data_IF_833261790690
#
_entry.id   IF_833261790690
#
_cell.length_a   1.000
_cell.length_b   1.000
_cell.length_c   1.000
_cell.angle_alpha   90.00
_cell.angle_beta   90.00
_cell.angle_gamma   90.00
#
_symmetry.space_group_name_H-M   'P 1'
#
loop_
_entity.id
_entity.type
_entity.pdbx_description
1 polymer ?
#
# COMPACT_ATOMS: atom_id res chain seq x y z
N UNK A 1 -35.53 -5.94 -4.18
CA UNK A 1 -34.24 -5.33 -4.03
C UNK A 1 -33.20 -5.58 -2.77
N UNK A 2 -33.75 -5.67 -1.58
CA UNK A 2 -33.31 -5.79 -0.14
C UNK A 2 -31.96 -7.27 -0.27
N UNK A 3 -32.94 -8.37 -1.03
CA UNK A 3 -32.41 -9.64 -1.06
C UNK A 3 -31.09 -9.55 -1.44
N UNK A 4 -31.12 -9.10 -3.03
CA UNK A 4 -30.27 -8.44 -4.17
C UNK A 4 -28.92 -7.70 -3.16
N UNK A 5 -29.15 -6.95 -2.34
CA UNK A 5 -28.23 -5.96 -2.08
C UNK A 5 -27.76 -6.74 -1.12
N UNK A 6 -28.01 -7.40 -0.45
CA UNK A 6 -27.62 -8.57 0.77
C UNK A 6 -26.70 -9.85 0.32
N UNK A 7 -26.81 -10.64 -1.04
CA UNK A 7 -26.49 -11.54 -1.75
C UNK A 7 -25.21 -11.13 -2.30
N UNK A 8 -25.16 -9.38 -2.75
CA UNK A 8 -23.99 -8.61 -3.50
C UNK A 8 -22.86 -8.55 -2.34
N UNK A 9 -23.42 -7.97 -1.02
CA UNK A 9 -22.92 -7.96 -0.08
C UNK A 9 -22.04 -9.22 0.47
N UNK A 10 -22.75 -9.88 0.26
CA UNK A 10 -22.16 -11.34 0.99
C UNK A 10 -20.84 -12.01 -0.31
N UNK A 11 -20.92 -12.04 -1.58
CA UNK A 11 -20.29 -12.37 -2.25
C UNK A 11 -19.19 -11.70 -2.14
N UNK A 12 -19.14 -10.07 -2.22
CA UNK A 12 -18.07 -8.90 -2.03
C UNK A 12 -17.41 -9.69 -0.42
N UNK A 13 -18.02 -9.48 0.39
CA UNK A 13 -17.56 -9.88 1.85
C UNK A 13 -16.60 -11.11 1.35
N UNK A 14 -17.26 -12.59 0.90
CA UNK A 14 -16.54 -13.38 0.65
C UNK A 14 -14.80 -13.62 -0.33
N UNK A 15 -15.02 -12.85 -1.39
CA UNK A 15 -13.79 -12.33 -2.06
C UNK A 15 -13.06 -11.69 -1.23
N UNK A 16 -13.51 -10.90 -0.33
CA UNK A 16 -12.11 -10.02 0.54
C UNK A 16 -11.89 -11.05 2.00
N UNK A 17 -13.17 -11.50 2.20
CA UNK A 17 -12.20 -12.71 3.06
C UNK A 17 -10.77 -14.04 2.46
N UNK A 18 -11.80 -14.44 1.38
CA UNK A 18 -10.78 -15.06 1.02
C UNK A 18 -9.50 -14.79 0.75
N UNK A 19 -9.49 -13.19 0.18
CA UNK A 19 -8.21 -12.38 -0.38
C UNK A 19 -7.28 -12.29 0.65
N UNK A 20 -7.91 -11.99 2.18
CA UNK A 20 -7.66 -11.71 3.14
C UNK A 20 -6.09 -12.73 3.99
N UNK A 21 -7.32 -14.01 3.66
CA UNK A 21 -6.75 -15.41 5.10
C UNK A 21 -5.74 -15.91 4.03
N UNK A 22 -5.65 -15.63 2.22
CA UNK A 22 -4.44 -16.16 1.64
C UNK A 22 -3.02 -15.60 1.65
N UNK A 23 -3.63 -14.01 1.85
CA UNK A 23 -2.03 -12.87 1.97
C UNK A 23 -1.24 -12.83 3.36
N UNK A 24 -1.65 -13.64 4.42
CA UNK A 24 -1.15 -14.04 5.25
C UNK A 24 -0.96 -15.46 5.74
N UNK A 25 -0.10 -15.86 5.07
CA UNK A 25 0.91 -17.11 5.66
C UNK A 25 1.31 -18.47 4.32
N UNK A 26 3.09 -17.91 4.58
CA UNK A 26 3.49 -19.24 3.87
C UNK A 26 4.41 -19.05 2.67
N UNK A 27 5.41 -18.94 2.41
CA UNK A 27 6.42 -19.23 1.95
C UNK A 27 6.71 -20.43 0.84
N UNK A 28 6.76 -20.56 -0.34
CA UNK A 28 6.29 -22.02 -0.69
C UNK A 28 7.83 -22.95 -0.62
N UNK A 29 6.79 -24.30 -0.42
CA UNK A 29 7.86 -25.39 -0.30
C UNK A 29 7.01 -26.62 -0.90
N UNK A 30 7.56 -27.37 -1.73
CA UNK A 30 7.00 -27.89 -3.05
C UNK A 30 6.01 -28.82 -3.28
N UNK A 31 4.46 -28.27 -1.94
CA UNK A 31 3.56 -29.53 -2.63
C UNK A 31 1.88 -28.22 -3.04
N UNK A 32 2.48 -27.50 -3.81
CA UNK A 32 1.33 -26.55 -4.22
C UNK A 32 0.53 -26.73 -5.70
N UNK A 33 -0.17 -27.92 -5.74
CA UNK A 33 -0.99 -28.09 -6.94
C UNK A 33 -2.19 -28.60 -6.51
N UNK A 34 -3.32 -28.81 -5.70
CA UNK A 34 -4.35 -28.63 -4.99
C UNK A 34 -4.53 -27.50 -4.70
N UNK A 35 -4.07 -26.60 -4.28
CA UNK A 35 -4.68 -25.08 -4.31
C UNK A 35 -4.99 -24.14 -5.24
N UNK A 36 -4.05 -24.55 -6.35
CA UNK A 36 -4.18 -23.85 -7.52
C UNK A 36 -5.78 -23.99 -8.11
N UNK A 37 -6.02 -25.30 -8.59
CA UNK A 37 -7.37 -25.72 -9.00
C UNK A 37 -8.51 -25.23 -8.09
N UNK A 38 -8.87 -25.09 -6.68
CA UNK A 38 -9.63 -24.74 -5.60
C UNK A 38 -9.50 -23.46 -6.00
N UNK A 39 -8.33 -22.12 -6.36
CA UNK A 39 -8.33 -21.05 -6.58
C UNK A 39 -8.92 -20.71 -8.47
N UNK A 40 -8.78 -21.49 -9.26
CA UNK A 40 -9.43 -21.24 -10.16
C UNK A 40 -10.53 -21.95 -10.31
N UNK A 41 -11.44 -22.93 -9.36
CA UNK A 41 -12.93 -23.04 -9.11
C UNK A 41 -13.52 -21.92 -8.88
N UNK A 42 -13.34 -20.81 -8.11
CA UNK A 42 -13.60 -20.03 -7.27
C UNK A 42 -13.45 -18.52 -7.85
N UNK A 43 -12.85 -18.29 -8.67
CA UNK A 43 -12.48 -17.18 -9.54
C UNK A 43 -13.64 -17.65 -10.62
N UNK A 44 -13.77 -19.28 -10.82
CA UNK A 44 -14.91 -19.31 -12.36
C UNK A 44 -16.10 -19.09 -11.46
N UNK A 45 -16.73 -19.47 -10.29
CA UNK A 45 -17.89 -18.79 -9.36
C UNK A 45 -17.67 -17.84 -9.46
N UNK A 46 -17.01 -17.02 -8.74
CA UNK A 46 -17.22 -15.61 -8.90
C UNK A 46 -17.60 -15.02 -10.40
N UNK A 47 -17.10 -14.94 -11.94
CA UNK A 47 -17.34 -15.13 -13.15
C UNK A 47 -18.85 -15.30 -13.17
N UNK A 48 -19.02 -16.71 -13.14
CA UNK A 48 -20.47 -16.61 -13.11
C UNK A 48 -21.74 -15.92 -12.21
N UNK A 49 -21.22 -15.46 -11.65
CA UNK A 49 -21.58 -14.45 -10.42
C UNK A 49 -22.02 -12.61 -11.43
N UNK A 50 -20.54 -13.02 -12.26
CA UNK A 50 -20.87 -11.33 -12.64
C UNK A 50 -21.74 -11.70 -13.83
N UNK A 51 -21.44 -12.41 -14.89
CA UNK A 51 -22.24 -12.37 -16.01
C UNK A 51 -23.73 -12.48 -15.47
N UNK A 52 -24.14 -13.20 -14.78
CA UNK A 52 -25.48 -12.86 -14.43
C UNK A 52 -26.55 -11.40 -13.48
N UNK A 53 -25.43 -10.58 -13.49
CA UNK A 53 -25.46 -9.43 -12.86
C UNK A 53 -25.81 -8.43 -14.66
N UNK A 54 -24.35 -8.99 -15.37
CA UNK A 54 -24.58 -8.16 -16.32
C UNK A 54 -25.65 -8.52 -17.42
N UNK A 55 -26.42 -10.31 -17.35
CA UNK A 55 -27.42 -10.05 -18.07
C UNK A 55 -28.88 -9.69 -17.82
N UNK A 56 -28.85 -9.28 -16.19
CA UNK A 56 -29.37 -8.32 -15.07
C UNK A 56 -30.04 -7.19 -15.70
N UNK A 57 -28.46 -6.65 -15.99
CA UNK A 57 -28.61 -5.13 -16.33
C UNK A 57 -29.03 -4.86 -17.82
N UNK A 58 -28.37 -5.68 -18.82
CA UNK A 58 -29.46 -5.83 -20.08
C UNK A 58 -30.63 -5.70 -20.26
N UNK A 59 -31.04 -6.62 -19.68
CA UNK A 59 -32.93 -7.25 -19.31
C UNK A 59 -33.24 -5.71 -18.76
N UNK A 60 -32.54 -4.84 -17.61
CA UNK A 60 -33.40 -3.90 -17.53
C UNK A 60 -33.27 -2.45 -18.04
N UNK A 61 -31.94 -2.85 -19.10
CA UNK A 61 -32.05 -1.48 -20.33
C UNK A 61 -32.72 -1.89 -21.48
N UNK A 62 -33.38 -2.93 -21.52
CA UNK A 62 -33.87 -3.56 -22.67
C UNK A 62 -35.58 -3.14 -22.12
N UNK A 63 -35.81 -3.30 -21.24
CA UNK A 63 -36.95 -3.05 -20.31
C UNK A 63 -37.36 -1.24 -20.65
N UNK A 64 -36.33 -0.57 -20.23
CA UNK A 64 -36.13 0.80 -19.84
C UNK A 64 -36.24 1.06 -21.93
N UNK A 65 -35.22 0.69 -22.78
CA UNK A 65 -35.76 0.99 -23.96
C UNK A 65 -36.99 0.65 -24.99
N UNK A 66 -37.35 -0.24 -24.54
CA UNK A 66 -39.18 -0.54 -25.06
C UNK A 66 -40.18 0.16 -24.24
N UNK A 67 -39.51 0.93 -22.72
CA UNK A 67 -41.37 1.79 -22.46
C UNK A 67 -41.01 3.15 -23.32
N UNK A 68 -39.77 3.22 -24.08
CA UNK A 68 -39.44 4.41 -24.80
C UNK A 68 -40.21 4.31 -26.61
N UNK A 69 -40.99 3.01 -26.64
CA UNK A 69 -41.46 2.92 -27.58
C UNK A 69 -43.28 2.48 -27.86
N UNK A 70 -43.77 2.41 -26.26
CA UNK A 70 -45.12 2.49 -25.90
C UNK A 70 -45.21 4.30 -25.64
N UNK A 71 -44.62 4.95 -25.96
CA UNK A 71 -45.26 6.46 -25.70
C UNK A 71 -45.15 7.04 -27.31
N UNK A 72 -46.06 6.61 -28.05
CA UNK A 72 -47.13 7.47 -29.14
C UNK A 72 -48.53 7.11 -29.72
N UNK A 73 -49.27 7.50 -28.19
CA UNK A 73 -50.49 7.48 -27.60
C UNK A 73 -51.09 8.81 -27.43
N UNK A 74 -51.62 9.42 -27.63
CA UNK A 74 -52.03 11.06 -27.39
C UNK A 74 -52.44 11.17 -25.82
N UNK A 75 -52.08 11.81 -25.22
CA UNK A 75 -51.94 12.64 -23.75
C UNK A 75 -53.53 12.68 -23.42
N UNK A 76 -53.80 12.41 -22.75
CA UNK A 76 -55.20 13.14 -21.58
C UNK A 76 -54.21 14.27 -20.56
N UNK A 77 -54.85 15.20 -20.49
CA UNK A 77 -54.70 16.18 -19.52
C UNK A 77 -54.78 16.73 -18.62
N UNK A 78 -54.09 16.14 -17.62
CA UNK A 78 -54.02 16.65 -15.74
C UNK A 78 -52.18 16.70 -15.52
N UNK A 79 -51.55 17.83 -15.01
CA UNK A 79 -50.41 17.93 -14.78
C UNK A 79 -50.14 18.21 -13.14
N UNK A 80 -50.57 16.99 -12.72
CA UNK A 80 -50.64 16.97 -10.82
C UNK A 80 -49.77 15.52 -10.33
N UNK A 81 -48.91 15.18 -9.72
CA UNK A 81 -47.88 14.81 -8.98
C UNK A 81 -47.36 13.68 -9.73
N UNK A 82 -45.91 13.69 -9.64
CA UNK A 82 -44.35 12.81 -9.79
C UNK A 82 -44.25 12.27 -10.80
N UNK A 83 -42.66 12.69 -10.62
CA UNK A 83 -41.70 11.96 -10.98
C UNK A 83 -40.66 12.09 -10.36
N UNK A 84 -40.13 12.89 -9.10
CA UNK A 84 -38.87 13.30 -8.67
C UNK A 84 -38.41 12.13 -8.02
N UNK A 85 -38.88 11.18 -7.12
CA UNK A 85 -38.36 9.72 -6.84
C UNK A 85 -37.56 9.00 -7.33
N UNK A 86 -38.27 9.01 -8.55
CA UNK A 86 -38.03 7.59 -9.47
C UNK A 86 -36.69 8.06 -10.31
N UNK A 87 -36.57 9.15 -10.73
CA UNK A 87 -35.54 10.22 -11.58
C UNK A 87 -34.47 10.38 -10.53
N UNK A 88 -34.13 10.46 -9.58
CA UNK A 88 -33.71 10.32 -8.32
C UNK A 88 -32.97 9.33 -7.64
N UNK A 89 -33.98 8.07 -7.93
CA UNK A 89 -33.13 6.86 -7.91
C UNK A 89 -32.46 6.20 -9.12
N UNK A 90 -33.07 6.51 -10.16
CA UNK A 90 -32.07 6.46 -11.40
C UNK A 90 -31.27 7.34 -11.55
N UNK A 91 -30.69 8.24 -11.26
CA UNK A 91 -29.77 8.82 -10.95
C UNK A 91 -28.69 8.31 -9.86
N UNK A 92 -29.22 7.59 -8.83
CA UNK A 92 -28.22 7.00 -8.05
C UNK A 92 -27.75 5.49 -8.81
N UNK A 93 -28.58 4.85 -9.01
CA UNK A 93 -28.22 3.96 -9.76
C UNK A 93 -27.16 4.15 -10.95
N UNK A 94 -27.02 5.08 -11.53
CA UNK A 94 -26.03 5.59 -13.09
C UNK A 94 -25.30 5.55 -12.03
N UNK A 95 -24.70 6.10 -11.25
CA UNK A 95 -23.36 6.55 -10.58
C UNK A 95 -22.75 5.10 -9.75
N UNK A 96 -23.44 4.64 -9.32
CA UNK A 96 -23.21 3.91 -8.76
C UNK A 96 -22.42 2.40 -10.28
N UNK A 97 -23.68 2.32 -11.14
CA UNK A 97 -22.75 1.85 -12.33
C UNK A 97 -21.12 2.30 -12.71
N UNK A 98 -21.20 3.82 -13.37
CA UNK A 98 -19.87 4.62 -13.29
C UNK A 98 -18.87 4.21 -12.19
N UNK A 99 -19.23 3.62 -10.87
CA UNK A 99 -18.25 3.42 -9.92
C UNK A 99 -17.64 1.73 -10.22
N UNK A 100 -18.72 1.05 -10.57
CA UNK A 100 -18.31 -0.05 -11.03
C UNK A 100 -17.14 -0.46 -11.79
N UNK A 101 -17.64 0.20 -13.52
CA UNK A 101 -16.82 0.44 -14.44
C UNK A 101 -15.39 0.94 -14.44
N UNK A 102 -15.67 1.65 -13.37
CA UNK A 102 -13.98 2.66 -13.05
C UNK A 102 -13.27 1.53 -12.14
N UNK A 103 -14.02 0.86 -10.95
CA UNK A 103 -12.94 -0.48 -10.88
C UNK A 103 -12.97 -1.28 -12.04
N UNK A 104 -13.77 -1.78 -12.90
CA UNK A 104 -12.84 -2.61 -13.99
C UNK A 104 -11.83 -2.46 -14.25
N UNK A 105 -11.63 -1.08 -14.98
CA UNK A 105 -10.54 0.12 -16.23
C UNK A 105 -9.58 -0.71 -15.00
N UNK A 106 -9.65 -0.58 -13.15
CA UNK A 106 -8.30 -0.39 -12.75
C UNK A 106 -7.74 -1.94 -12.51
N UNK A 107 -8.95 -2.80 -12.70
CA UNK A 107 -8.68 -3.66 -11.99
C UNK A 107 -8.12 -4.71 -13.34
N UNK A 108 -7.99 -3.85 -14.61
CA UNK A 108 -7.69 -4.29 -15.85
C UNK A 108 -6.17 -4.08 -16.08
N UNK A 109 -6.10 -2.69 -15.55
CA UNK A 109 -4.49 -2.21 -15.08
C UNK A 109 -3.82 -3.05 -14.40
N UNK A 110 -4.02 -3.43 -13.08
CA UNK A 110 -3.74 -4.49 -12.33
C UNK A 110 -3.33 -5.82 -12.59
N UNK A 111 -4.11 -6.38 -14.03
CA UNK A 111 -3.98 -7.69 -14.82
C UNK A 111 -3.04 -7.20 -15.75
N UNK A 112 -2.59 -6.58 -16.25
CA UNK A 112 -1.19 -6.08 -16.95
C UNK A 112 -0.17 -5.87 -16.40
N UNK A 113 -0.17 -5.49 -15.51
CA UNK A 113 0.75 -5.08 -14.51
C UNK A 113 1.26 -6.60 -13.87
N UNK A 114 0.45 -7.36 -13.77
CA UNK A 114 0.70 -8.99 -13.24
C UNK A 114 1.42 -9.76 -14.31
N UNK A 115 0.75 -9.45 -15.46
CA UNK A 115 1.49 -10.08 -16.68
C UNK A 115 2.96 -9.68 -17.16
N UNK A 116 3.26 -8.36 -17.24
CA UNK A 116 4.77 -7.90 -17.22
C UNK A 116 5.25 -8.32 -16.01
N UNK A 117 5.01 -8.89 -14.86
CA UNK A 117 5.76 -9.56 -13.66
C UNK A 117 6.19 -11.40 -13.75
N UNK A 118 5.09 -11.73 -14.64
CA UNK A 118 5.11 -12.77 -15.12
C UNK A 118 6.81 -13.50 -16.25
N UNK A 119 6.55 -12.38 -16.86
CA UNK A 119 7.88 -12.45 -18.08
C UNK A 119 9.13 -12.33 -17.47
N UNK A 120 9.41 -11.96 -16.49
CA UNK A 120 11.02 -11.17 -16.26
C UNK A 120 11.32 -13.02 -15.38
N UNK A 121 10.82 -13.66 -15.18
CA UNK A 121 11.66 -14.69 -14.63
C UNK A 121 11.91 -16.20 -15.44
N UNK A 122 12.01 -15.95 -16.66
CA UNK A 122 12.60 -16.78 -17.94
C UNK A 122 13.49 -16.65 -18.24
N UNK A 123 15.34 -16.43 -17.29
CA UNK A 123 16.42 -16.58 -17.60
C UNK A 123 16.67 -17.68 -18.21
N UNK A 124 17.97 -18.01 -19.51
CA UNK A 124 18.24 -19.46 -19.59
C UNK A 124 19.24 -19.78 -18.69
N UNK A 125 19.38 -20.98 -18.26
CA UNK A 125 20.40 -21.66 -18.07
C UNK A 125 21.55 -21.92 -18.39
N UNK A 126 23.10 -21.81 -18.31
CA UNK A 126 24.11 -21.40 -18.97
C UNK A 126 24.61 -22.78 -18.60
N UNK A 127 25.34 -23.69 -19.34
CA UNK A 127 26.10 -24.80 -19.22
C UNK A 127 27.28 -24.64 -17.99
N UNK A 128 27.47 -25.94 -17.15
CA UNK A 128 28.49 -25.80 -16.16
C UNK A 128 29.45 -26.21 -17.10
N UNK A 129 30.74 -25.40 -16.87
CA UNK A 129 32.14 -25.92 -17.10
C UNK A 129 33.06 -26.32 -15.87
N UNK A 130 33.50 -27.63 -15.94
CA UNK A 130 33.91 -28.30 -14.54
C UNK A 130 35.81 -27.71 -14.70
N UNK A 131 36.01 -26.44 -13.84
CA UNK A 131 37.33 -26.88 -13.58
C UNK A 131 37.51 -26.68 -12.12
N UNK A 132 38.60 -27.10 -11.34
CA UNK A 132 38.73 -27.38 -10.01
C UNK A 132 38.66 -26.13 -8.93
N UNK A 133 38.35 -25.89 -7.73
CA UNK A 133 37.78 -24.85 -6.81
C UNK A 133 39.42 -24.82 -6.25
N UNK A 134 39.21 -22.87 -6.56
CA UNK A 134 40.53 -22.31 -5.82
C UNK A 134 39.71 -22.08 -4.21
N UNK A 135 40.10 -22.25 -3.14
CA UNK A 135 40.16 -21.52 -1.73
C UNK A 135 40.05 -19.80 -1.82
N UNK A 136 38.83 -19.43 -2.07
CA UNK A 136 38.42 -17.90 -2.01
C UNK A 136 37.42 -17.66 -0.51
N UNK A 137 38.37 -16.97 0.38
CA UNK A 137 37.97 -16.93 1.67
C UNK A 137 36.70 -15.56 1.33
N UNK A 138 35.46 -16.22 1.35
CA UNK A 138 34.34 -14.89 1.22
C UNK A 138 34.50 -14.24 2.63
N UNK A 139 34.19 -12.82 2.31
CA UNK A 139 34.30 -11.93 3.78
C UNK A 139 33.02 -12.28 4.49
N UNK A 140 31.67 -13.32 3.70
CA UNK A 140 30.69 -13.65 4.59
C UNK A 140 30.83 -14.71 4.63
N UNK A 141 31.76 -15.92 4.74
CA UNK A 141 31.87 -16.90 5.70
C UNK A 141 30.61 -16.63 6.82
N UNK A 142 29.50 -17.35 6.26
CA UNK A 142 27.96 -17.87 7.37
C UNK A 142 28.49 -18.08 8.63
N UNK A 143 27.97 -17.58 9.74
CA UNK A 143 28.46 -18.54 10.76
C UNK A 143 27.23 -19.89 10.87
N UNK A 144 28.34 -20.91 11.76
CA UNK A 144 27.08 -22.25 11.26
C UNK A 144 25.74 -22.54 12.48
N UNK A 145 24.52 -21.86 11.58
CA UNK A 145 23.71 -21.89 12.00
C UNK A 145 23.25 -23.77 11.69
N UNK A 146 23.42 -23.99 12.77
CA UNK A 146 22.24 -25.21 13.06
C UNK A 146 21.21 -24.91 13.28
N UNK A 147 20.78 -25.48 11.63
CA UNK A 147 19.04 -25.42 12.41
C UNK A 147 18.11 -25.62 13.06
N UNK A 148 17.48 -24.48 13.41
CA UNK A 148 16.54 -24.74 14.53
C UNK A 148 16.09 -22.83 15.03
N UNK A 149 16.39 -21.86 14.27
CA UNK A 149 16.53 -20.65 14.57
C UNK A 149 15.12 -19.97 13.35
N UNK A 150 13.86 -20.56 13.42
CA UNK A 150 12.83 -19.39 13.22
C UNK A 150 13.11 -18.13 14.23
N UNK A 151 13.08 -17.32 13.70
CA UNK A 151 12.81 -16.02 14.88
C UNK A 151 11.84 -15.88 14.97
N UNK A 152 11.54 -16.68 15.70
CA UNK A 152 10.43 -17.04 16.65
C UNK A 152 10.24 -15.31 16.78
N UNK A 153 9.26 -14.49 16.99
CA UNK A 153 9.13 -13.26 17.55
C UNK A 153 8.59 -14.50 19.34
N UNK A 154 9.97 -14.25 19.82
CA UNK A 154 9.90 -14.25 21.57
C UNK A 154 8.81 -13.52 22.17
N UNK A 155 7.77 -14.61 22.73
CA UNK A 155 6.75 -13.71 24.27
C UNK A 155 7.06 -12.99 23.84
N UNK A 156 5.44 -11.80 23.76
CA UNK A 156 5.82 -10.29 23.44
C UNK A 156 6.85 -9.89 24.83
N UNK A 157 7.78 -8.97 24.05
CA UNK A 157 8.96 -8.78 25.48
C UNK A 157 8.50 -7.83 26.48
N UNK A 158 8.30 -8.35 28.02
CA UNK A 158 7.80 -8.06 28.86
C UNK A 158 7.86 -6.68 28.75
N UNK A 159 6.94 -5.56 29.05
CA UNK A 159 7.14 -4.40 29.21
C UNK A 159 8.20 -4.17 30.54
N UNK A 160 8.87 -3.70 30.95
CA UNK A 160 9.97 -3.44 32.21
C UNK A 160 8.39 -2.83 32.94
N UNK A 161 8.60 -3.02 34.45
CA UNK A 161 7.35 -2.15 35.32
C UNK A 161 8.14 -0.46 35.41
N UNK A 162 9.15 -0.21 34.49
CA UNK A 162 9.68 0.96 34.48
C UNK A 162 9.43 1.74 33.57
N UNK A 163 8.46 0.99 32.75
CA UNK A 163 8.47 1.98 31.20
C UNK A 163 6.66 2.89 31.34
N UNK A 164 6.41 3.78 31.90
CA UNK A 164 5.00 4.77 31.68
C UNK A 164 4.08 3.46 30.67
N UNK A 165 2.31 4.00 31.62
CA UNK A 165 1.33 3.35 30.34
C UNK A 165 1.41 4.44 29.44
N UNK A 166 1.45 3.44 28.09
CA UNK A 166 0.79 4.58 26.74
C UNK A 166 -0.26 5.94 27.15
N UNK A 167 0.18 6.60 26.48
CA UNK A 167 -1.04 8.16 26.87
C UNK A 167 -1.81 8.00 26.14
N UNK A 168 -3.29 8.55 26.97
CA UNK A 168 -4.34 8.30 26.26
C UNK A 168 -4.30 9.75 24.99
N UNK A 169 -5.65 9.67 24.61
CA UNK A 169 -5.43 10.70 23.55
C UNK A 169 -5.56 12.77 23.60
N UNK A 170 -6.41 12.47 24.97
CA UNK A 170 -6.09 13.68 25.71
C UNK A 170 -4.83 14.06 25.83
N UNK A 171 -3.98 12.95 26.55
CA UNK A 171 -2.60 13.40 27.18
C UNK A 171 -1.28 13.61 25.72
N UNK A 172 -1.65 12.97 24.21
CA UNK A 172 -1.25 13.19 23.36
C UNK A 172 -1.82 14.22 22.80
N UNK A 173 -2.70 14.52 22.61
CA UNK A 173 -2.83 16.47 22.16
C UNK A 173 -2.31 17.25 23.12
N UNK A 174 -1.84 17.15 24.36
CA UNK A 174 -1.44 18.10 25.12
C UNK A 174 -0.22 18.27 24.95
N UNK A 175 0.66 17.01 24.50
CA UNK A 175 2.50 16.79 24.33
C UNK A 175 2.86 17.10 22.95
N UNK A 176 1.73 17.00 22.23
CA UNK A 176 1.97 17.60 20.14
C UNK A 176 2.01 19.54 20.14
N UNK A 177 2.14 20.03 19.07
CA UNK A 177 2.19 21.27 18.48
C UNK A 177 0.84 20.83 18.27
N UNK A 178 0.22 22.13 18.94
CA UNK A 178 -0.94 22.47 18.84
C UNK A 178 -1.86 23.09 17.69
N UNK A 179 -1.51 22.38 16.46
CA UNK A 179 -1.96 23.12 15.39
C UNK A 179 -3.25 22.33 14.55
N UNK A 180 -4.08 22.55 13.73
CA UNK A 180 -5.68 21.73 13.54
C UNK A 180 -4.69 20.29 12.98
N UNK A 181 -3.54 20.71 12.04
CA UNK A 181 -2.96 19.36 11.45
C UNK A 181 -2.41 17.92 12.63
N UNK A 182 -1.77 18.96 13.57
CA UNK A 182 -0.86 17.60 14.25
C UNK A 182 -2.34 17.07 15.16
N UNK A 183 -3.59 17.58 15.71
CA UNK A 183 -4.64 17.48 16.48
C UNK A 183 -5.39 16.66 15.54
N UNK A 184 -5.55 16.66 14.32
CA UNK A 184 -6.28 15.46 13.59
C UNK A 184 -5.18 14.54 13.49
N UNK A 185 -3.94 14.89 13.73
CA UNK A 185 -3.24 13.27 13.29
C UNK A 185 -3.15 12.32 14.77
N UNK A 186 -2.84 13.14 15.77
CA UNK A 186 -2.96 12.02 17.35
C UNK A 186 -5.15 11.48 16.75
N UNK A 187 -5.94 12.02 16.30
CA UNK A 187 -7.53 11.72 16.68
C UNK A 187 -7.26 10.13 15.27
N UNK A 188 -6.62 10.77 14.16
CA UNK A 188 -6.64 9.69 13.23
C UNK A 188 -6.10 8.41 13.87
N UNK A 189 -4.46 8.65 14.46
CA UNK A 189 -3.93 7.77 14.74
C UNK A 189 -4.41 6.54 15.77
N UNK A 190 -4.82 7.64 17.36
CA UNK A 190 -6.07 6.72 17.86
C UNK A 190 -7.12 6.07 17.10
N UNK A 191 -7.30 6.56 16.42
CA UNK A 191 -9.11 5.73 15.56
C UNK A 191 -8.76 4.40 14.64
N UNK A 192 -7.37 4.50 14.18
CA UNK A 192 -6.58 3.67 12.62
C UNK A 192 -5.52 3.26 13.13
N UNK A 193 -4.98 3.30 14.46
CA UNK A 193 -2.91 3.28 15.01
C UNK A 193 -2.44 3.14 13.84
N UNK A 194 -2.29 4.61 13.42
CA UNK A 194 -1.58 5.14 12.37
C UNK A 194 -1.02 6.13 12.28
N UNK A 195 0.00 6.79 12.00
CA UNK A 195 0.75 8.64 12.00
C UNK A 195 0.86 9.04 10.39
N UNK A 196 0.63 7.58 9.58
CA UNK A 196 0.65 8.20 8.26
C UNK A 196 2.08 7.05 7.80
N UNK A 197 2.85 6.21 8.21
CA UNK A 197 3.50 5.17 7.92
C UNK A 197 3.32 4.00 7.19
N UNK A 198 3.78 3.63 6.28
CA UNK A 198 3.78 2.20 5.89
C UNK A 198 3.13 1.18 6.84
N UNK A 199 2.31 0.48 6.98
CA UNK A 199 2.05 -0.31 7.88
C UNK A 199 2.18 -0.44 9.89
N UNK A 200 2.08 1.36 9.81
CA UNK A 200 1.97 1.77 11.03
C UNK A 200 3.01 2.02 11.93
N UNK A 201 3.83 1.59 11.18
CA UNK A 201 5.97 1.28 12.40
C UNK A 201 5.97 2.90 12.67
N UNK A 202 5.62 3.96 12.58
CA UNK A 202 5.44 5.32 13.20
C UNK A 202 4.99 5.09 14.65
N UNK A 203 3.57 4.77 14.76
CA UNK A 203 2.77 4.30 15.78
C UNK A 203 3.49 3.58 16.80
N UNK A 204 3.54 2.20 16.02
CA UNK A 204 4.37 1.07 17.11
C UNK A 204 5.28 1.72 17.57
N UNK A 205 6.54 2.19 16.82
CA UNK A 205 7.35 2.66 17.49
C UNK A 205 7.27 3.26 18.50
N UNK A 206 6.64 4.53 18.27
CA UNK A 206 5.97 5.83 18.98
C UNK A 206 5.47 4.85 20.65
N UNK A 207 4.12 4.02 20.19
CA UNK A 207 4.13 3.58 21.36
C UNK A 207 4.58 3.01 22.52
N UNK A 208 5.54 1.93 21.78
CA UNK A 208 6.45 1.14 22.65
C UNK A 208 7.53 1.16 23.58
N UNK A 209 8.10 2.49 22.23
CA UNK A 209 9.40 2.99 23.39
C UNK A 209 9.87 4.12 23.22
N UNK A 210 8.89 4.99 22.54
CA UNK A 210 9.10 6.78 22.74
C UNK A 210 8.26 7.64 22.94
N UNK A 211 7.00 7.24 23.50
CA UNK A 211 5.85 7.79 23.94
C UNK A 211 5.99 8.39 25.68
N UNK A 212 7.26 7.85 26.48
CA UNK A 212 7.10 8.45 27.37
C UNK A 212 8.42 10.16 27.51
N UNK A 213 8.75 9.90 26.07
CA UNK A 213 9.78 10.79 25.79
C UNK A 213 9.39 12.33 25.38
N UNK A 214 9.78 13.10 25.59
CA UNK A 214 9.45 14.64 25.47
C UNK A 214 9.97 15.29 24.84
N UNK A 215 11.90 14.74 24.40
CA UNK A 215 12.38 15.81 22.99
C UNK A 215 13.06 14.04 22.66
N UNK A 216 13.37 14.02 21.41
CA UNK A 216 14.04 13.50 20.58
C UNK A 216 15.15 13.84 19.50
N UNK A 217 15.68 12.96 19.19
CA UNK A 217 16.85 13.54 17.82
C UNK A 217 16.06 11.94 16.69
N UNK A 218 15.75 12.20 15.47
CA UNK A 218 15.71 11.08 14.73
C UNK A 218 16.26 11.23 13.38
N UNK A 219 17.05 10.16 12.61
CA UNK A 219 17.26 9.90 11.58
C UNK A 219 16.61 9.41 10.77
N UNK A 220 16.03 9.58 9.11
CA UNK A 220 15.03 8.65 8.56
C UNK A 220 16.18 8.51 7.24
N UNK A 221 16.78 7.46 6.79
CA UNK A 221 17.26 7.16 5.92
C UNK A 221 16.45 6.32 4.49
N UNK A 222 16.16 6.89 3.50
CA UNK A 222 15.53 7.20 2.80
C UNK A 222 14.04 7.75 2.84
N UNK A 223 14.28 8.79 3.64
CA UNK A 223 13.18 9.46 4.11
C UNK A 223 11.71 9.51 2.66
N UNK A 224 11.66 9.43 1.41
CA UNK A 224 11.09 9.63 0.42
C UNK A 224 10.00 10.50 0.87
N UNK A 225 8.69 10.31 0.58
CA UNK A 225 7.76 11.04 0.96
C UNK A 225 7.59 12.07 2.29
N UNK A 226 6.92 13.17 1.59
CA UNK A 226 7.28 14.33 3.17
C UNK A 226 6.21 14.43 4.08
N UNK A 227 4.96 13.34 3.78
CA UNK A 227 4.23 13.12 4.72
C UNK A 227 3.20 11.60 4.71
N UNK A 228 2.77 11.45 3.45
CA UNK A 228 2.29 10.20 3.17
C UNK A 228 3.33 8.91 3.15
N UNK A 229 3.39 7.48 3.74
CA UNK A 229 4.63 6.81 4.02
C UNK A 229 5.90 7.31 4.92
N UNK A 230 5.44 8.12 5.32
CA UNK A 230 6.69 8.93 6.59
C UNK A 230 6.75 8.10 7.86
N UNK A 231 7.61 7.62 7.94
CA UNK A 231 8.11 7.19 9.08
C UNK A 231 8.46 8.30 10.41
N UNK A 232 8.87 9.49 9.59
CA UNK A 232 9.12 10.37 10.57
C UNK A 232 7.96 11.81 10.50
N UNK A 233 7.44 11.77 9.70
CA UNK A 233 6.72 12.90 9.55
C UNK A 233 6.23 13.53 11.06
N UNK A 234 5.49 12.65 11.70
CA UNK A 234 4.77 13.00 13.51
C UNK A 234 5.84 13.53 14.19
N UNK A 235 7.61 12.88 14.46
CA UNK A 235 8.02 13.46 15.16
C UNK A 235 8.82 14.58 14.75
N UNK A 236 8.78 14.98 13.65
CA UNK A 236 9.45 16.40 13.53
C UNK A 236 8.26 17.46 12.86
N UNK A 237 7.04 17.03 12.97
CA UNK A 237 5.53 17.88 12.34
C UNK A 237 5.12 18.43 14.00
N UNK A 238 4.80 17.10 14.63
CA UNK A 238 3.95 17.42 15.61
C UNK A 238 4.55 17.27 17.11
N UNK A 239 6.04 16.47 16.96
CA UNK A 239 6.54 16.42 18.37
C UNK A 239 7.70 17.58 18.43
N UNK A 240 8.06 18.09 17.36
CA UNK A 240 9.18 18.88 17.05
C UNK A 240 10.25 18.57 17.26
N UNK A 241 10.97 17.20 17.25
CA UNK A 241 12.46 16.64 17.26
C UNK A 241 13.01 17.02 16.39
N UNK A 242 14.02 17.34 16.33
CA UNK A 242 14.82 18.04 15.53
C UNK A 242 15.44 16.41 14.40
N UNK A 243 15.93 16.42 13.70
CA UNK A 243 16.14 15.34 12.61
C UNK A 243 17.19 14.98 11.45
N UNK A 244 17.28 14.65 10.73
CA UNK A 244 17.68 14.60 9.58
C UNK A 244 17.28 13.46 8.57
N UNK A 245 16.44 14.21 8.14
CA UNK A 245 16.18 13.43 6.55
C UNK A 245 17.48 12.80 5.41
N UNK A 246 18.20 11.80 5.26
CA UNK A 246 19.12 11.66 3.81
C UNK A 246 18.13 11.07 2.90
N UNK A 247 17.86 11.86 2.28
CA UNK A 247 16.90 11.56 0.47
C UNK A 247 18.09 10.94 -0.64
N UNK A 248 18.51 10.08 -1.55
CA UNK A 248 18.64 10.31 -2.85
C UNK A 248 18.13 11.08 -3.77
N UNK A 249 17.05 10.87 -3.82
CA UNK A 249 16.49 11.74 -5.15
C UNK A 249 16.80 13.24 -4.72
N UNK A 250 17.19 14.02 -5.62
CA UNK A 250 16.70 15.41 -5.60
C UNK A 250 15.44 15.95 -5.41
N UNK A 251 14.50 15.36 -6.22
CA UNK A 251 13.06 15.86 -6.51
C UNK A 251 12.43 15.29 -5.02
N UNK A 252 12.50 14.29 -4.41
CA UNK A 252 11.46 14.01 -2.88
C UNK A 252 12.85 15.33 -1.62
N UNK A 253 14.11 15.08 -1.96
CA UNK A 253 14.74 15.82 -1.18
C UNK A 253 14.24 17.24 -0.90
N UNK A 254 14.20 18.05 -2.49
CA UNK A 254 13.86 19.35 -2.78
C UNK A 254 12.20 19.76 -1.92
N UNK A 255 11.63 18.45 -2.14
CA UNK A 255 10.05 18.59 -1.35
C UNK A 255 10.26 18.69 0.37
N UNK A 256 11.04 17.55 0.76
CA UNK A 256 11.34 17.13 1.91
C UNK A 256 11.79 18.85 2.67
N UNK A 257 12.45 19.20 2.25
CA UNK A 257 13.24 20.75 1.98
C UNK A 257 12.25 21.86 2.62
N UNK A 258 11.32 21.68 1.87
CA UNK A 258 9.93 22.98 1.80
C UNK A 258 9.15 22.24 2.47
N UNK A 259 9.06 20.80 3.17
CA UNK A 259 7.94 20.38 3.68
C UNK A 259 8.00 20.20 5.44
N UNK A 260 8.85 19.94 5.66
CA UNK A 260 9.77 19.70 6.77
C UNK A 260 10.66 20.80 7.28
N UNK A 261 10.49 20.19 8.82
CA UNK A 261 11.71 20.76 9.46
C UNK A 261 12.71 20.41 9.56
N UNK A 262 13.17 19.45 9.73
CA UNK A 262 14.95 18.54 9.70
C UNK A 262 15.85 19.29 8.29
N UNK A 263 16.88 18.78 8.65
CA UNK A 263 17.83 18.59 8.35
C UNK A 263 17.79 17.63 7.16
N UNK A 264 17.35 18.25 5.37
CA UNK A 264 17.69 17.09 4.50
C UNK A 264 19.19 17.21 3.80
N UNK A 265 19.70 15.84 3.80
CA UNK A 265 20.78 15.51 3.07
C UNK A 265 20.44 15.06 1.92
N UNK A 266 20.80 15.43 0.81
CA UNK A 266 20.46 14.95 -0.67
C UNK A 266 21.59 14.09 -1.20
N UNK A 267 21.79 12.58 -0.37
CA UNK A 267 22.50 11.45 -0.93
C UNK A 267 21.63 10.16 -0.55
N UNK A 268 22.59 9.21 -1.26
CA UNK A 268 22.50 8.32 -0.92
C UNK A 268 23.79 7.54 0.49
N UNK A 269 22.56 6.74 1.54
CA UNK A 269 24.05 6.00 2.38
C UNK A 269 24.54 5.13 1.95
N UNK A 270 25.09 5.04 1.98
CA UNK A 270 26.81 3.65 1.82
C UNK A 270 27.87 3.68 2.43
N UNK A 271 28.27 2.43 3.04
CA UNK A 271 29.62 2.76 3.76
C UNK A 271 30.73 2.97 3.75
N UNK A 272 30.63 3.49 2.49
CA UNK A 272 32.20 4.51 1.64
C UNK A 272 31.43 5.14 0.72
N UNK A 273 32.06 6.61 0.16
CA UNK A 273 31.75 7.33 -0.10
C UNK A 273 31.92 7.16 -2.15
N UNK A 274 31.14 6.74 -2.50
CA UNK A 274 30.90 6.84 -3.95
C UNK A 274 29.55 7.42 -5.18
N UNK A 275 29.92 7.00 -5.88
CA UNK A 275 28.50 7.46 -6.76
C UNK A 275 27.81 6.24 -7.14
N UNK A 276 26.33 6.15 -7.01
CA UNK A 276 25.69 5.54 -7.86
C UNK A 276 24.30 5.67 -8.40
N UNK A 277 23.75 5.08 -9.56
CA UNK A 277 22.69 5.23 -9.97
C UNK A 277 21.89 5.22 -9.44
N UNK A 278 21.18 6.20 -9.11
CA UNK A 278 19.19 5.89 -9.03
C UNK A 278 18.44 6.01 -9.94
N UNK A 279 17.27 4.89 -10.13
CA UNK A 279 16.17 3.91 -11.11
C UNK A 279 14.75 4.75 -10.33
N UNK A 280 14.19 5.07 -11.57
CA UNK A 280 13.02 5.54 -11.30
C UNK A 280 12.75 6.60 -10.34
N UNK A 281 13.44 8.05 -10.48
CA UNK A 281 13.31 9.15 -10.06
C UNK A 281 11.98 10.02 -10.07
N UNK A 282 11.53 10.16 -8.74
CA UNK A 282 10.47 10.90 -8.59
C UNK A 282 9.83 10.03 -8.13
N UNK A 283 9.63 8.72 -7.36
CA UNK A 283 8.30 7.88 -7.40
C UNK A 283 8.99 7.06 -5.77
N UNK A 284 8.11 6.84 -5.17
CA UNK A 284 8.23 5.73 -3.99
C UNK A 284 8.76 4.52 -3.93
N UNK A 285 9.30 4.41 -5.44
CA UNK A 285 9.76 2.66 -5.28
C UNK A 285 11.28 3.08 -6.25
N UNK A 286 11.68 4.40 -6.10
CA UNK A 286 13.27 4.75 -6.54
C UNK A 286 14.10 3.72 -6.10
N UNK A 287 15.33 3.46 -6.44
CA UNK A 287 15.92 2.49 -5.96
C UNK A 287 17.86 2.60 -6.36
N UNK A 288 18.49 2.20 -5.67
CA UNK A 288 20.04 2.48 -5.70
C UNK A 288 20.24 1.71 -6.14
N UNK A 289 21.50 1.20 -7.48
CA UNK A 289 22.09 0.51 -8.09
C UNK A 289 23.66 0.98 -8.51
N UNK A 290 24.52 -0.20 -8.65
CA UNK A 290 25.60 0.80 -8.59
C UNK A 290 25.70 1.17 -10.16
N UNK A 291 26.16 2.19 -10.24
CA UNK A 291 26.95 2.61 -11.50
C UNK A 291 27.85 2.12 -12.84
N UNK A 292 26.62 1.16 -13.88
CA UNK A 292 27.12 0.77 -15.10
C UNK A 292 26.96 1.78 -15.95
N UNK A 293 28.26 1.56 -17.25
CA UNK A 293 28.29 2.30 -18.20
C UNK A 293 27.06 2.61 -19.41
N UNK A 294 26.60 1.53 -18.78
CA UNK A 294 25.13 1.82 -19.60
C UNK A 294 23.71 2.44 -18.92
N UNK A 295 24.20 2.95 -18.18
CA UNK A 295 23.20 3.76 -17.05
C UNK A 295 22.19 4.52 -17.91
N UNK A 296 20.84 4.57 -18.58
CA UNK A 296 20.40 5.21 -19.42
C UNK A 296 19.62 6.40 -18.62
N UNK A 297 18.73 6.16 -18.61
CA UNK A 297 17.72 7.84 -17.97
C UNK A 297 17.88 8.00 -16.47
N UNK A 298 19.43 7.01 -15.96
CA UNK A 298 19.41 6.82 -14.57
C UNK A 298 20.04 8.39 -14.17
N UNK A 299 19.76 8.92 -12.68
CA UNK A 299 20.31 9.85 -12.45
C UNK A 299 21.32 9.05 -11.68
N UNK A 300 22.33 10.20 -11.47
CA UNK A 300 23.64 9.95 -10.51
C UNK A 300 23.73 10.40 -9.87
N UNK A 301 23.86 9.86 -8.64
CA UNK A 301 23.81 9.94 -6.77
C UNK A 301 25.04 10.20 -6.29
N UNK A 302 25.33 11.07 -5.36
CA UNK A 302 26.67 10.32 -4.56
C UNK A 302 25.82 10.13 -3.09
N UNK A 303 26.92 8.89 -2.51
CA UNK A 303 26.59 8.19 -1.43
C UNK A 303 27.36 8.91 -0.44
N UNK A 304 27.12 8.91 0.73
CA UNK A 304 28.13 9.25 1.92
C UNK A 304 28.05 7.59 3.16
N UNK A 305 29.01 8.00 4.02
CA UNK A 305 28.39 7.15 5.19
C UNK A 305 27.71 8.40 6.01
N UNK A 306 27.00 7.39 6.95
CA UNK A 306 25.88 8.05 7.80
C UNK A 306 26.68 9.12 8.95
#
# INVERSE_FOLDING_TARGET
PRTLLTSIAMVLLCVAMVFNQKMVGTCPDEAGAPKLADLMADITAARAGIDALLATKNRLEETMSGRHQATQAPAPADPAAAPSKHLSKLQQELEETKRVLKLEMELQSLREELKSVKSVSAMPQAAANKSKPVESVHPWAQPPYSGRGLLRFREPIPRPSSVPRPPSQEQMKKRVRQTPRCLQAVEQAFAKNNLGSQFSQDWFVYMNYFHHMDRGLYVDVGAGAWKNNSNTWFFDECLGWPGLCVEADPTLAGVLRKKRNCTVVNACVHSEPQKMALQAPGTQGAYIVPLVEKAGSAVVVKCRTL
#
